data_IF_797029012291
#
_entry.id   IF_797029012291
#
_cell.length_a   1.000
_cell.length_b   1.000
_cell.length_c   1.000
_cell.angle_alpha   90.00
_cell.angle_beta   90.00
_cell.angle_gamma   90.00
#
_symmetry.space_group_name_H-M   'P 1'
#
loop_
_entity.id
_entity.type
_entity.pdbx_description
1 polymer ?
#
# COMPACT_ATOMS: atom_id res chain seq x y z
N UNK A 1 28.21 4.71 -12.18
CA UNK A 1 26.97 4.25 -12.16
C UNK A 1 26.54 5.05 -11.18
N UNK A 2 26.04 5.57 -11.70
CA UNK A 2 24.44 6.80 -10.44
C UNK A 2 23.77 5.92 -10.16
N UNK A 3 22.50 6.01 -9.52
CA UNK A 3 21.66 5.39 -9.19
C UNK A 3 20.63 5.27 -9.79
N UNK A 4 20.83 5.92 -10.87
CA UNK A 4 19.89 5.81 -12.06
C UNK A 4 20.14 4.73 -13.14
N UNK A 5 21.23 4.78 -13.12
CA UNK A 5 22.22 3.24 -13.85
C UNK A 5 21.69 2.13 -13.45
N UNK A 6 21.94 2.13 -11.81
CA UNK A 6 21.48 1.01 -10.82
C UNK A 6 20.06 0.87 -10.84
N UNK A 7 19.51 1.73 -11.19
CA UNK A 7 18.17 1.36 -10.98
C UNK A 7 17.49 1.16 -12.62
N UNK A 8 17.96 0.92 -13.05
CA UNK A 8 17.84 0.63 -14.72
C UNK A 8 18.41 -0.49 -15.02
N UNK A 9 19.17 -0.67 -14.78
CA UNK A 9 20.15 -1.98 -14.66
C UNK A 9 19.94 -3.20 -13.70
N UNK A 10 19.82 -2.64 -12.64
CA UNK A 10 19.85 -4.39 -11.87
C UNK A 10 18.16 -4.39 -11.01
N UNK A 11 17.05 -3.32 -11.92
CA UNK A 11 15.52 -3.59 -11.44
C UNK A 11 15.00 -3.54 -12.70
N UNK A 12 14.76 -2.30 -13.41
CA UNK A 12 13.95 -2.51 -14.42
C UNK A 12 14.42 -3.63 -15.14
N UNK A 13 15.63 -3.80 -15.94
CA UNK A 13 15.83 -4.42 -16.99
C UNK A 13 15.59 -6.70 -16.80
N UNK A 14 16.02 -6.45 -15.10
CA UNK A 14 15.24 -7.46 -14.46
C UNK A 14 13.37 -8.25 -14.78
N UNK A 15 12.96 -7.14 -13.98
CA UNK A 15 11.52 -7.07 -14.64
C UNK A 15 11.31 -7.14 -16.38
N UNK A 16 11.83 -6.02 -16.69
CA UNK A 16 11.28 -6.90 -18.26
C UNK A 16 12.39 -8.53 -18.79
N UNK A 17 12.74 -8.71 -18.16
CA UNK A 17 13.27 -9.98 -18.72
C UNK A 17 12.24 -11.19 -18.04
N UNK A 18 11.90 -11.03 -16.72
CA UNK A 18 11.05 -11.89 -15.79
C UNK A 18 9.21 -11.42 -17.29
N UNK A 19 8.80 -10.11 -17.40
CA UNK A 19 7.63 -10.13 -18.37
C UNK A 19 8.17 -10.80 -19.78
N UNK A 20 8.81 -10.42 -20.10
CA UNK A 20 9.50 -11.38 -21.48
C UNK A 20 9.09 -12.51 -21.82
N UNK A 21 9.47 -13.18 -20.11
CA UNK A 21 9.85 -14.93 -19.96
C UNK A 21 8.25 -15.49 -19.80
N UNK A 22 7.54 -14.26 -19.21
CA UNK A 22 6.08 -14.45 -19.32
C UNK A 22 5.27 -14.60 -20.01
N UNK A 23 5.23 -13.54 -21.32
CA UNK A 23 4.33 -13.03 -21.94
C UNK A 23 3.46 -12.65 -21.36
N UNK A 24 1.94 -12.49 -21.57
CA UNK A 24 1.06 -11.75 -21.41
C UNK A 24 0.18 -11.93 -20.60
N UNK A 25 0.81 -13.43 -19.36
CA UNK A 25 0.20 -14.04 -18.14
C UNK A 25 0.67 -13.08 -16.66
N UNK A 26 1.72 -11.80 -17.39
CA UNK A 26 1.87 -10.79 -15.94
C UNK A 26 1.80 -9.63 -16.56
N UNK A 27 1.11 -8.80 -15.64
CA UNK A 27 1.42 -7.14 -16.22
C UNK A 27 2.17 -6.69 -13.85
N UNK A 28 3.18 -5.83 -14.39
CA UNK A 28 3.39 -5.62 -13.58
C UNK A 28 3.35 -3.56 -13.14
N UNK A 29 3.20 -3.56 -12.17
CA UNK A 29 2.55 -1.98 -11.33
C UNK A 29 3.86 -1.73 -10.15
N UNK A 30 4.49 -0.97 -10.59
CA UNK A 30 5.59 -0.46 -9.94
C UNK A 30 4.99 1.13 -9.02
N UNK A 31 5.29 1.02 -7.93
CA UNK A 31 4.94 2.15 -7.25
C UNK A 31 6.07 2.98 -6.09
N UNK A 32 6.03 4.00 -6.01
CA UNK A 32 7.61 4.63 -5.93
C UNK A 32 7.18 4.77 -4.60
N UNK A 33 8.86 4.70 -3.64
CA UNK A 33 9.16 5.03 -2.07
C UNK A 33 9.48 6.52 -2.15
N UNK A 34 9.50 7.31 -1.14
CA UNK A 34 10.17 8.22 -0.66
C UNK A 34 12.03 7.72 -0.25
N UNK A 35 12.04 6.90 -0.19
CA UNK A 35 13.23 6.00 0.07
C UNK A 35 13.94 5.85 -1.30
N UNK A 36 13.26 5.77 -2.22
CA UNK A 36 14.10 5.67 -3.89
C UNK A 36 15.15 6.89 -3.88
N UNK A 37 16.76 5.92 -4.31
CA UNK A 37 17.74 7.35 -4.06
C UNK A 37 17.32 7.60 -5.78
N UNK A 38 16.84 7.20 -6.68
CA UNK A 38 16.76 8.17 -8.16
C UNK A 38 15.37 8.79 -8.23
N UNK A 39 14.16 8.86 -7.52
CA UNK A 39 13.60 9.30 -7.65
C UNK A 39 13.02 10.42 -6.48
N UNK A 40 11.93 11.22 -6.56
CA UNK A 40 11.24 12.34 -6.27
C UNK A 40 11.32 11.74 -4.30
N UNK A 41 12.26 12.39 -3.66
CA UNK A 41 11.87 11.92 -1.85
C UNK A 41 10.79 12.81 -1.44
N UNK A 42 9.85 13.45 -1.72
CA UNK A 42 8.82 14.76 -1.16
C UNK A 42 7.30 13.24 -1.31
N UNK A 43 6.47 13.26 -0.30
CA UNK A 43 5.56 12.69 -0.73
C UNK A 43 4.54 13.64 -0.57
N UNK A 44 3.08 13.63 -1.65
CA UNK A 44 3.08 12.27 -2.60
C UNK A 44 3.86 12.34 -3.79
N UNK A 45 4.42 11.45 -4.08
CA UNK A 45 5.50 11.31 -5.22
C UNK A 45 4.42 10.77 -6.27
N UNK A 46 5.08 11.68 -7.59
CA UNK A 46 4.60 10.98 -9.25
C UNK A 46 5.13 9.59 -9.34
N UNK A 47 4.54 9.20 -10.36
CA UNK A 47 5.09 7.85 -10.99
C UNK A 47 6.44 7.71 -11.48
N UNK A 48 7.00 7.01 -12.06
CA UNK A 48 7.83 6.43 -12.99
C UNK A 48 7.61 6.82 -13.94
N UNK A 49 8.52 7.80 -15.09
CA UNK A 49 8.41 7.67 -16.36
C UNK A 49 9.02 6.18 -16.97
N UNK A 50 7.98 5.11 -16.98
CA UNK A 50 8.65 3.38 -17.70
C UNK A 50 7.60 3.55 -18.71
N UNK A 51 8.40 3.56 -19.81
CA UNK A 51 7.70 3.55 -21.03
C UNK A 51 7.92 1.76 -21.60
N UNK A 52 6.96 1.23 -21.29
CA UNK A 52 7.26 -0.28 -21.17
C UNK A 52 6.19 -1.21 -21.14
N UNK A 53 5.56 -1.61 -22.38
CA UNK A 53 4.05 -2.40 -22.28
C UNK A 53 3.29 -3.25 -21.28
N UNK A 54 4.15 -4.06 -20.49
CA UNK A 54 3.56 -4.48 -19.52
C UNK A 54 4.08 -4.35 -17.71
N UNK A 55 4.44 -3.32 -17.79
CA UNK A 55 5.35 -2.86 -16.49
C UNK A 55 4.40 -1.18 -16.33
N UNK A 56 3.61 -0.80 -15.55
CA UNK A 56 2.89 0.42 -15.55
C UNK A 56 3.88 1.30 -14.21
N UNK A 57 3.41 2.54 -14.08
CA UNK A 57 3.95 3.02 -12.86
C UNK A 57 2.84 4.00 -12.29
N UNK A 58 2.69 3.56 -10.83
CA UNK A 58 1.21 4.63 -9.95
C UNK A 58 1.88 5.48 -9.51
N UNK A 59 1.33 6.44 -9.25
CA UNK A 59 2.09 7.41 -7.87
C UNK A 59 1.69 6.83 -6.75
N UNK A 60 2.49 7.51 -5.75
CA UNK A 60 2.27 7.19 -4.33
C UNK A 60 2.03 8.53 -3.28
N UNK A 61 0.67 8.35 -2.55
CA UNK A 61 -0.06 6.85 -2.64
C UNK A 61 -0.64 6.68 -4.28
N UNK A 62 -1.55 5.52 -4.24
CA UNK A 62 -1.88 5.32 -5.88
C UNK A 62 -3.26 4.41 -5.91
N UNK A 63 -3.91 4.16 -6.72
CA UNK A 63 -5.54 3.84 -6.63
C UNK A 63 -5.21 3.03 -8.40
N UNK A 64 -5.68 2.02 -8.23
CA UNK A 64 -5.95 1.17 -9.62
C UNK A 64 -7.10 0.31 -9.42
N UNK A 65 -7.21 -0.14 -10.80
CA UNK A 65 -8.27 -0.91 -10.66
C UNK A 65 -8.19 -2.05 -11.82
N UNK A 66 -8.63 -3.35 -10.61
CA UNK A 66 -8.17 -4.56 -12.10
C UNK A 66 -9.46 -5.62 -11.73
N UNK A 67 -10.03 -5.44 -13.01
CA UNK A 67 -11.23 -6.90 -12.73
C UNK A 67 -12.09 -6.22 -11.97
N UNK A 68 -12.35 -5.03 -11.64
CA UNK A 68 -13.67 -4.51 -11.13
C UNK A 68 -13.12 -3.99 -9.70
N UNK A 69 -12.33 -4.77 -8.93
CA UNK A 69 -11.51 -4.28 -7.82
C UNK A 69 -10.48 -3.45 -7.75
N UNK A 70 -11.17 -2.65 -7.02
CA UNK A 70 -10.58 -1.28 -6.89
C UNK A 70 -9.24 -1.26 -5.35
N UNK A 71 -7.89 -1.15 -5.86
CA UNK A 71 -7.01 -1.54 -5.24
C UNK A 71 -6.23 -0.11 -4.74
N UNK A 72 -5.99 0.05 -3.68
CA UNK A 72 -5.25 1.01 -3.23
C UNK A 72 -4.09 0.95 -2.33
N UNK A 73 -2.86 1.83 -2.68
CA UNK A 73 -1.21 1.25 -2.24
C UNK A 73 -0.77 2.51 -1.99
N UNK A 74 -0.33 2.60 -0.73
CA UNK A 74 1.14 3.58 -0.52
C UNK A 74 1.98 2.75 0.08
N UNK A 75 3.13 3.51 -0.34
CA UNK A 75 4.63 2.44 0.18
C UNK A 75 5.11 3.43 1.34
N UNK A 76 4.97 4.37 1.51
CA UNK A 76 4.92 4.96 3.11
C UNK A 76 4.25 4.29 4.21
N UNK A 77 5.56 4.13 5.24
CA UNK A 77 4.48 3.13 6.77
C UNK A 77 3.95 4.31 7.73
N UNK A 78 2.47 4.90 7.37
CA UNK A 78 1.68 5.52 7.61
C UNK A 78 1.06 4.15 9.02
N UNK A 79 1.36 3.02 8.54
CA UNK A 79 0.60 1.77 9.99
C UNK A 79 1.43 2.27 11.14
N UNK A 80 2.87 2.33 10.87
CA UNK A 80 3.87 2.45 11.82
C UNK A 80 4.20 3.71 12.70
N UNK A 81 3.73 4.74 12.06
CA UNK A 81 3.26 6.38 12.32
C UNK A 81 2.05 6.22 13.08
N UNK A 82 1.55 6.21 12.24
CA UNK A 82 -0.03 6.19 13.46
C UNK A 82 0.33 5.42 14.47
N UNK A 83 1.06 4.12 14.49
CA UNK A 83 0.79 3.37 15.56
C UNK A 83 1.93 3.82 16.97
N UNK A 84 3.07 4.96 16.20
CA UNK A 84 3.43 5.88 17.17
C UNK A 84 2.91 6.70 18.27
N UNK A 85 1.83 7.10 17.51
CA UNK A 85 1.15 8.53 18.28
C UNK A 85 -0.32 8.31 18.91
N UNK A 86 -0.99 6.84 18.53
CA UNK A 86 -1.91 6.18 18.29
C UNK A 86 -2.42 5.72 20.02
N UNK A 87 -3.23 6.34 21.08
CA UNK A 87 -3.74 6.33 22.19
C UNK A 87 -5.18 5.35 22.23
N UNK A 88 -4.79 3.72 23.01
CA UNK A 88 -6.27 3.36 23.15
C UNK A 88 -7.20 3.40 23.82
N UNK A 89 -7.91 2.97 24.21
CA UNK A 89 -9.02 2.80 25.43
C UNK A 89 -9.78 1.73 25.49
N UNK A 90 -9.97 0.42 25.62
CA UNK A 90 -10.75 -0.74 25.42
C UNK A 90 -11.85 -0.56 27.00
N UNK A 91 -12.68 0.03 26.49
CA UNK A 91 -13.99 -0.40 27.81
C UNK A 91 -13.69 -1.73 28.53
N UNK A 92 -14.22 -1.90 29.84
CA UNK A 92 -14.06 -3.01 30.50
C UNK A 92 -14.89 -4.22 30.18
N UNK A 93 -16.32 -3.66 29.41
CA UNK A 93 -16.95 -4.36 28.92
C UNK A 93 -17.40 -4.46 27.15
N UNK A 94 -16.41 -3.78 26.50
CA UNK A 94 -16.06 -3.80 24.91
C UNK A 94 -15.22 -5.15 24.70
N UNK A 95 -15.76 -5.54 23.90
CA UNK A 95 -14.66 -6.17 22.80
C UNK A 95 -13.60 -5.79 22.27
N UNK A 96 -12.40 -5.95 22.64
CA UNK A 96 -11.27 -5.48 22.15
C UNK A 96 -10.87 -5.47 20.70
N UNK A 97 -11.19 -4.15 19.67
CA UNK A 97 -10.78 -4.54 18.57
C UNK A 97 -9.16 -4.15 18.24
N UNK A 98 -8.81 -5.51 17.38
CA UNK A 98 -7.45 -5.91 17.27
C UNK A 98 -6.66 -4.45 16.86
N UNK A 99 -5.47 -4.04 17.32
CA UNK A 99 -4.73 -3.01 17.25
C UNK A 99 -4.76 -2.41 15.71
N UNK A 100 -4.03 -3.73 14.82
CA UNK A 100 -3.89 -3.51 13.46
C UNK A 100 -4.80 -3.16 12.57
N UNK A 101 -6.11 -3.66 13.27
CA UNK A 101 -7.78 -3.51 12.57
C UNK A 101 -7.75 -1.89 12.89
N UNK A 102 -7.23 -1.21 14.02
CA UNK A 102 -7.59 -0.12 14.42
C UNK A 102 -7.16 1.06 13.72
N UNK A 103 -5.87 0.43 13.57
CA UNK A 103 -4.53 1.53 12.81
C UNK A 103 -5.20 1.61 11.47
N UNK A 104 -5.61 0.81 10.55
CA UNK A 104 -6.25 0.61 9.44
C UNK A 104 -7.44 1.37 9.12
N UNK A 105 -8.26 1.30 10.54
CA UNK A 105 -9.54 1.87 10.30
C UNK A 105 -9.49 3.75 10.91
N UNK A 106 -8.64 3.89 11.03
CA UNK A 106 -8.04 5.55 11.07
C UNK A 106 -8.14 5.86 9.54
N UNK A 107 -7.44 5.17 8.74
CA UNK A 107 -7.09 5.32 7.60
C UNK A 107 -8.49 5.58 6.58
N UNK A 108 -9.00 4.13 6.94
CA UNK A 108 -10.26 4.14 5.94
C UNK A 108 -11.55 5.86 6.53
N UNK A 109 -11.66 5.40 8.23
CA UNK A 109 -12.25 6.32 7.80
C UNK A 109 -12.30 7.97 8.26
N UNK A 110 -11.25 8.04 8.26
CA UNK A 110 -10.38 9.72 8.11
C UNK A 110 -10.18 9.95 5.93
N UNK A 111 -10.61 8.70 5.64
CA UNK A 111 -10.76 8.75 3.73
C UNK A 111 -9.05 9.73 3.70
N UNK A 112 -8.06 9.07 4.07
CA UNK A 112 -7.19 10.01 3.59
C UNK A 112 -6.11 8.28 3.76
N UNK A 113 -5.03 8.26 2.66
CA UNK A 113 -3.66 7.69 3.13
C UNK A 113 -2.57 8.16 4.18
N UNK A 114 -2.81 9.37 4.42
CA UNK A 114 -2.06 9.78 5.17
C UNK A 114 -2.90 10.74 6.27
N UNK A 115 -3.96 9.89 7.59
CA UNK A 115 -4.39 11.13 8.38
C UNK A 115 -3.77 11.53 9.45
N UNK A 116 -2.28 11.17 9.55
CA UNK A 116 -1.21 11.76 10.76
C UNK A 116 -1.25 13.06 10.66
N UNK A 117 -1.71 14.02 11.35
CA UNK A 117 -0.87 15.09 11.90
C UNK A 117 -0.76 15.78 13.06
N UNK A 118 0.78 16.45 12.83
CA UNK A 118 1.44 17.11 12.12
C UNK A 118 2.21 15.61 11.48
N UNK A 119 2.79 15.31 10.26
CA UNK A 119 3.42 14.26 9.78
C UNK A 119 4.32 13.77 10.85
N UNK A 120 4.57 12.59 10.99
CA UNK A 120 5.79 12.12 11.44
C UNK A 120 7.30 12.90 10.70
N UNK A 121 7.93 13.09 11.67
CA UNK A 121 9.79 13.95 11.35
C UNK A 121 10.28 13.55 10.21
N UNK A 122 10.36 12.27 9.87
CA UNK A 122 10.44 11.52 8.45
C UNK A 122 9.73 11.70 7.42
N UNK A 123 8.75 12.32 7.16
CA UNK A 123 8.30 12.47 5.85
C UNK A 123 7.95 13.71 5.67
N UNK A 124 8.59 14.19 4.34
CA UNK A 124 8.59 15.20 3.72
C UNK A 124 6.98 15.73 2.76
N UNK A 125 6.50 16.08 3.85
CA UNK A 125 5.02 15.98 3.19
C UNK A 125 4.46 17.74 2.24
N UNK A 126 4.62 17.39 1.27
CA UNK A 126 3.92 18.33 0.73
C UNK A 126 2.14 18.31 0.90
N UNK A 127 1.98 19.79 1.35
CA UNK A 127 0.54 20.06 1.41
C UNK A 127 0.03 20.82 0.26
N UNK A 128 0.76 21.00 -0.62
CA UNK A 128 0.12 21.82 -1.68
C UNK A 128 -0.51 20.37 -2.80
N UNK A 129 -0.19 19.31 -2.57
CA UNK A 129 -0.29 18.04 -3.23
C UNK A 129 -1.56 17.21 -2.50
N UNK A 130 -1.42 17.63 -1.51
CA UNK A 130 -2.36 16.54 -0.57
C UNK A 130 -3.81 16.67 -0.50
N UNK A 131 -4.56 17.79 -0.76
CA UNK A 131 -5.97 17.66 -0.95
C UNK A 131 -6.39 16.55 -1.98
N UNK A 132 -5.68 16.11 -3.31
CA UNK A 132 -5.99 15.75 -4.31
C UNK A 132 -5.42 14.14 -4.41
N UNK A 133 -4.20 14.19 -3.95
CA UNK A 133 -3.46 13.00 -4.05
C UNK A 133 -3.26 11.87 -2.75
N UNK A 134 -3.94 12.51 -1.65
CA UNK A 134 -3.89 11.87 -0.35
C UNK A 134 -5.37 11.34 -0.38
N UNK A 135 -6.52 12.17 -0.88
CA UNK A 135 -7.83 11.55 -0.64
C UNK A 135 -8.24 10.26 -1.49
N UNK A 136 -8.61 9.29 -0.31
CA UNK A 136 -9.69 7.87 -1.00
C UNK A 136 -11.01 8.63 -0.63
N UNK A 137 -11.54 9.22 -2.28
CA UNK A 137 -12.95 8.88 -1.94
C UNK A 137 -13.95 7.66 -2.34
N UNK A 138 -13.43 6.74 -2.04
CA UNK A 138 -14.20 5.79 -1.45
C UNK A 138 -13.20 4.47 -0.73
N UNK A 139 -13.89 3.80 -0.10
CA UNK A 139 -13.18 2.67 0.41
C UNK A 139 -12.84 2.02 -0.70
N UNK A 140 -11.57 1.40 -1.18
CA UNK A 140 -10.99 0.09 -1.69
C UNK A 140 -11.36 -1.12 -1.39
N UNK A 141 -11.62 -2.14 -2.39
CA UNK A 141 -12.00 -3.39 -1.73
C UNK A 141 -10.50 -3.92 -1.74
N UNK A 142 -9.27 -3.36 -1.62
CA UNK A 142 -7.96 -3.93 -0.96
C UNK A 142 -7.49 -2.57 -0.86
N UNK A 143 -6.82 -2.73 0.55
CA UNK A 143 -5.66 -1.75 0.66
C UNK A 143 -4.01 -1.86 0.89
N UNK A 144 -3.26 -1.96 0.50
CA UNK A 144 -1.94 -2.17 0.57
C UNK A 144 -0.89 -1.21 1.35
N UNK A 145 -0.59 -1.80 2.40
CA UNK A 145 0.02 -1.03 3.43
C UNK A 145 1.35 -1.53 4.15
N UNK A 146 2.61 -0.92 3.09
CA UNK A 146 3.58 -2.06 3.25
C UNK A 146 4.53 -1.38 4.73
N UNK A 147 4.74 -2.31 5.59
CA UNK A 147 4.75 -1.79 6.84
C UNK A 147 5.90 -2.17 7.66
N UNK A 148 6.83 -2.03 8.55
CA UNK A 148 7.90 -2.87 9.19
C UNK A 148 7.01 -3.55 10.61
N UNK A 149 5.84 -2.91 10.59
CA UNK A 149 5.07 -4.12 11.75
C UNK A 149 4.57 -5.43 11.82
N UNK A 150 4.50 -6.50 12.14
CA UNK A 150 3.84 -7.52 11.47
C UNK A 150 2.97 -7.59 10.40
N UNK A 151 3.57 -8.76 9.41
CA UNK A 151 2.18 -8.47 8.01
C UNK A 151 1.35 -9.01 8.61
N UNK A 152 0.24 -9.09 8.18
CA UNK A 152 -1.43 -9.21 8.29
C UNK A 152 -2.09 -8.63 6.73
N UNK A 153 -3.09 -10.21 7.06
CA UNK A 153 -4.24 -9.80 6.31
C UNK A 153 -5.38 -9.12 7.10
N UNK A 154 -6.22 -8.58 7.13
CA UNK A 154 -7.60 -7.94 7.81
C UNK A 154 -8.49 -7.70 6.57
N UNK A 155 -9.97 -8.52 7.35
CA UNK A 155 -11.15 -7.62 6.88
C UNK A 155 -11.92 -6.83 7.83
N UNK A 156 -12.07 -5.69 6.94
CA UNK A 156 -12.24 -4.54 7.77
C UNK A 156 -13.90 -4.41 6.87
N UNK A 157 -14.69 -4.12 8.49
CA UNK A 157 -15.98 -3.33 7.47
C UNK A 157 -16.16 -2.05 8.10
N UNK A 158 -16.88 -1.16 6.84
CA UNK A 158 -16.73 0.80 7.44
C UNK A 158 -18.22 0.46 7.59
N UNK A 159 -18.79 0.53 8.74
CA UNK A 159 -19.70 0.94 9.23
C UNK A 159 -19.64 2.77 9.37
N UNK A 160 -19.70 2.98 7.86
CA UNK A 160 -20.03 5.09 8.15
C UNK A 160 -21.25 5.21 7.59
N UNK A 161 -22.42 5.74 8.26
CA UNK A 161 -24.06 6.19 8.19
C UNK A 161 -24.31 6.28 7.07
N UNK A 162 -23.46 6.97 6.30
CA UNK A 162 -23.96 7.52 4.64
C UNK A 162 -23.94 6.97 3.70
N UNK A 163 -22.43 5.89 3.23
CA UNK A 163 -22.32 5.06 2.44
C UNK A 163 -22.10 3.67 2.82
N UNK A 164 -22.90 2.85 1.84
CA UNK A 164 -22.75 1.59 1.63
C UNK A 164 -21.90 1.01 2.10
N UNK A 165 -22.12 0.07 3.77
CA UNK A 165 -21.16 -0.47 4.06
C UNK A 165 -20.11 -1.46 2.87
N UNK A 166 -18.70 -1.20 2.92
CA UNK A 166 -17.84 -0.99 2.46
C UNK A 166 -17.12 -2.31 2.89
N UNK A 167 -16.46 -3.44 2.10
CA UNK A 167 -16.01 -3.92 3.28
C UNK A 167 -14.29 -4.02 2.32
N UNK A 168 -13.54 -3.98 3.13
CA UNK A 168 -11.78 -3.89 2.65
C UNK A 168 -11.36 -4.99 2.99
N UNK A 169 -10.05 -4.79 2.33
CA UNK A 169 -9.45 -6.42 2.38
C UNK A 169 -7.84 -5.72 2.69
N UNK A 170 -7.66 -5.28 4.10
CA UNK A 170 -6.17 -4.26 4.54
C UNK A 170 -5.34 -5.79 4.44
N UNK A 171 -4.27 -4.82 4.11
CA UNK A 171 -2.81 -6.03 4.13
C UNK A 171 -1.69 -5.44 3.90
N UNK A 172 -0.90 -5.68 5.08
CA UNK A 172 0.64 -5.59 5.46
C UNK A 172 1.00 -6.51 4.74
N UNK A 173 1.79 -6.47 3.95
CA UNK A 173 2.92 -7.66 3.21
C UNK A 173 4.18 -8.07 3.91
N UNK A 174 4.04 -6.66 4.74
CA UNK A 174 5.53 -6.70 5.38
C UNK A 174 6.79 -6.12 4.19
N UNK A 175 7.64 -6.74 4.51
CA UNK A 175 9.08 -6.10 3.61
C UNK A 175 9.49 -7.80 3.00
N UNK A 176 9.68 -7.60 1.26
CA UNK A 176 10.56 -8.84 0.59
C UNK A 176 11.69 -9.16 1.34
N UNK A 177 12.56 -8.48 1.91
CA UNK A 177 13.51 -8.76 2.88
C UNK A 177 14.11 -7.86 3.85
N UNK A 178 14.39 -8.80 4.71
CA UNK A 178 14.85 -7.84 6.25
C UNK A 178 16.07 -7.80 6.64
N UNK A 179 17.22 -7.57 6.69
CA UNK A 179 18.62 -7.96 6.50
C UNK A 179 19.22 -8.26 5.59
N UNK A 180 19.62 -9.22 5.95
CA UNK A 180 20.25 -10.24 5.32
C UNK A 180 19.57 -10.96 4.87
N UNK A 181 18.52 -11.27 5.19
CA UNK A 181 17.48 -12.92 5.77
C UNK A 181 16.11 -12.22 4.41
N UNK A 182 15.54 -13.67 4.05
CA UNK A 182 13.98 -13.61 3.60
C UNK A 182 12.94 -12.96 4.81
N UNK A 183 12.05 -12.15 3.73
CA UNK A 183 11.21 -11.51 3.97
C UNK A 183 9.67 -12.22 3.78
N UNK A 184 8.51 -11.26 3.25
CA UNK A 184 7.10 -11.92 3.17
C UNK A 184 6.85 -11.58 1.88
N UNK A 185 5.87 -12.03 0.99
CA UNK A 185 5.26 -11.37 0.18
C UNK A 185 3.76 -11.71 0.19
N UNK A 186 2.40 -11.45 -0.27
CA UNK A 186 1.23 -11.50 -0.15
C UNK A 186 0.82 -12.18 -2.07
N UNK A 187 0.38 -12.93 -1.88
CA UNK A 187 -0.61 -13.56 -2.72
C UNK A 187 -2.45 -13.46 -2.31
N UNK A 188 -2.87 -12.83 -3.40
CA UNK A 188 -4.32 -12.56 -3.65
C UNK A 188 -4.76 -13.17 -5.03
N UNK A 189 -5.81 -14.10 -4.17
CA UNK A 189 -6.81 -14.67 -5.24
C UNK A 189 -8.15 -14.63 -5.69
N UNK A 190 -8.28 -13.16 -6.49
CA UNK A 190 -9.39 -13.24 -7.23
C UNK A 190 -10.70 -13.89 -7.86
N UNK A 191 -11.98 -14.34 -7.18
CA UNK A 191 -12.54 -15.63 -8.38
C UNK A 191 -14.18 -14.64 -8.37
N UNK A 192 -14.29 -13.78 -9.17
CA UNK A 192 -15.88 -13.46 -9.53
C UNK A 192 -16.51 -12.56 -8.45
N UNK A 193 -16.04 -11.62 -7.61
CA UNK A 193 -16.06 -10.98 -6.66
C UNK A 193 -15.43 -10.65 -5.66
N UNK A 194 -15.56 -9.48 -5.17
CA UNK A 194 -14.80 -8.84 -3.60
C UNK A 194 -15.22 -9.80 -2.34
N UNK A 195 -16.48 -10.86 -2.30
CA UNK A 195 -16.49 -11.72 -1.11
C UNK A 195 -15.37 -12.67 -1.51
N UNK A 196 -15.13 -13.10 -2.70
CA UNK A 196 -14.42 -14.54 -3.01
C UNK A 196 -13.01 -14.22 -3.19
N UNK A 197 -12.56 -13.06 -2.44
CA UNK A 197 -11.02 -12.72 -2.80
C UNK A 197 -9.83 -13.75 -1.48
N UNK A 198 -9.40 -14.50 -2.00
CA UNK A 198 -8.71 -15.43 -0.81
C UNK A 198 -7.27 -14.37 -0.97
N UNK A 199 -6.54 -14.89 0.09
CA UNK A 199 -4.86 -13.82 0.54
C UNK A 199 -4.13 -14.55 1.18
N UNK A 200 -3.71 -14.83 1.24
CA UNK A 200 -2.02 -15.40 1.76
C UNK A 200 -1.21 -14.87 2.23
N UNK A 201 -0.34 -15.31 3.11
CA UNK A 201 1.31 -14.20 3.33
C UNK A 201 2.07 -15.29 3.03
N UNK A 202 3.40 -15.31 1.94
CA UNK A 202 3.95 -16.35 1.78
C UNK A 202 5.58 -15.79 2.51
N UNK A 203 6.06 -16.94 2.99
CA UNK A 203 7.87 -16.33 3.84
C UNK A 203 8.73 -16.62 2.56
N UNK A 204 9.81 -16.29 2.37
CA UNK A 204 11.14 -16.28 1.60
C UNK A 204 11.97 -16.88 2.39
#
# INVERSE_FOLDING_TARGET
MDFDDIFRFQVLRKLEDYVEGMGSAVRVLFVPSIRDANHDFVFPQPAFDISLSQIASLPNPGIFEANEVKVGCCTLDVLKQISGEEISRTAADAKPIDRLSRLTNHILNQQSFYPLYPPAESVPLDFSLAPEALQLSSVPDVLILPSDIKYFIKVLNNESEETKSGKCIAVNPGRLAKGEGGGTFVELDYSGGPDKINASIVAL
#
